data_IF_155447691339
#
_entry.id   IF_155447691339
#
_cell.length_a   1.000
_cell.length_b   1.000
_cell.length_c   1.000
_cell.angle_alpha   90.00
_cell.angle_beta   90.00
_cell.angle_gamma   90.00
#
_symmetry.space_group_name_H-M   'P 1'
#
loop_
_entity.id
_entity.type
_entity.pdbx_description
1 polymer ?
#
# COMPACT_ATOMS: atom_id res chain seq x y z
N UNK A 1 22.30 -9.02 -39.44
CA UNK A 1 21.29 -7.65 -39.27
C UNK A 1 20.09 -8.47 -39.13
N UNK A 2 19.78 -8.69 -38.28
CA UNK A 2 17.94 -8.62 -37.84
C UNK A 2 17.54 -9.20 -36.04
N UNK A 3 16.35 -8.53 -35.93
CA UNK A 3 15.85 -7.99 -34.94
C UNK A 3 15.80 -8.70 -33.33
N UNK A 4 16.34 -8.05 -32.35
CA UNK A 4 16.24 -8.69 -31.24
C UNK A 4 14.80 -8.40 -30.28
N UNK A 5 13.89 -9.51 -30.63
CA UNK A 5 12.43 -9.70 -29.98
C UNK A 5 12.45 -9.29 -28.26
N UNK A 6 12.24 -7.66 -28.27
CA UNK A 6 11.89 -7.54 -26.78
C UNK A 6 10.85 -7.98 -26.22
N UNK A 7 11.24 -8.67 -25.39
CA UNK A 7 10.30 -9.81 -24.27
C UNK A 7 9.66 -8.89 -23.54
N UNK A 8 8.13 -8.85 -23.28
CA UNK A 8 7.13 -7.84 -22.79
C UNK A 8 7.82 -7.56 -21.45
N UNK A 9 7.90 -6.93 -20.61
CA UNK A 9 8.25 -6.62 -19.32
C UNK A 9 6.91 -7.38 -18.46
N UNK A 10 7.85 -8.12 -17.51
CA UNK A 10 7.11 -8.61 -16.26
C UNK A 10 5.95 -7.55 -16.16
N UNK A 11 4.61 -7.69 -16.16
CA UNK A 11 3.75 -7.29 -15.34
C UNK A 11 3.67 -7.28 -13.83
N UNK A 12 3.91 -6.13 -13.35
CA UNK A 12 4.34 -6.26 -12.20
C UNK A 12 2.61 -6.68 -11.16
N UNK A 13 2.63 -8.18 -11.04
CA UNK A 13 1.82 -8.22 -10.20
C UNK A 13 2.39 -8.12 -8.63
N UNK A 14 1.80 -6.88 -8.03
CA UNK A 14 2.52 -7.04 -6.24
C UNK A 14 2.13 -8.50 -6.22
N UNK A 15 3.56 -9.16 -5.10
CA UNK A 15 3.05 -10.29 -4.84
C UNK A 15 2.02 -10.53 -3.69
N UNK A 16 1.24 -11.30 -4.12
CA UNK A 16 0.39 -12.25 -2.95
C UNK A 16 1.07 -12.75 -1.94
N UNK A 17 2.08 -12.37 -0.94
CA UNK A 17 2.77 -12.97 -0.32
C UNK A 17 1.90 -13.09 0.92
N UNK A 18 1.74 -15.33 1.28
CA UNK A 18 1.28 -15.47 2.66
C UNK A 18 2.27 -15.22 3.48
N UNK A 19 1.69 -13.79 4.48
CA UNK A 19 2.47 -13.06 5.77
C UNK A 19 2.75 -13.90 6.72
N UNK A 20 3.63 -14.44 7.52
CA UNK A 20 3.77 -15.02 8.56
C UNK A 20 2.58 -14.42 9.26
N UNK A 21 1.59 -15.09 9.75
CA UNK A 21 0.35 -15.41 10.61
C UNK A 21 0.87 -14.39 11.96
N UNK A 22 1.99 -14.45 12.51
CA UNK A 22 2.03 -14.22 13.90
C UNK A 22 2.90 -12.46 13.81
N UNK A 23 3.14 -11.85 13.04
CA UNK A 23 3.31 -10.44 13.11
C UNK A 23 2.14 -9.83 13.16
N UNK A 24 2.28 -8.62 14.14
CA UNK A 24 0.91 -8.45 14.53
C UNK A 24 1.08 -6.80 13.09
N UNK A 25 -0.25 -6.26 13.53
CA UNK A 25 -0.80 -4.89 12.37
C UNK A 25 -0.52 -3.84 13.54
N UNK A 26 0.39 -3.05 13.96
CA UNK A 26 0.57 -2.43 14.69
C UNK A 26 -0.54 -0.99 14.31
N UNK A 27 -0.66 -0.61 12.92
CA UNK A 27 -1.62 0.57 12.53
C UNK A 27 -3.13 0.10 12.35
N UNK A 28 -3.53 0.59 13.48
CA UNK A 28 -5.49 0.69 12.92
C UNK A 28 -5.29 2.26 12.31
N UNK A 29 -6.33 2.25 11.75
CA UNK A 29 -7.61 3.58 11.33
C UNK A 29 -8.26 2.99 9.52
N UNK A 30 -8.32 4.14 8.92
CA UNK A 30 -8.93 3.82 8.20
C UNK A 30 -8.38 4.28 6.37
N UNK A 31 -8.45 3.26 5.37
CA UNK A 31 -8.18 3.38 4.22
C UNK A 31 -9.17 4.27 3.63
N UNK A 32 -8.83 5.32 2.32
CA UNK A 32 -9.34 5.93 1.52
C UNK A 32 -9.07 5.62 -0.11
N UNK A 33 -9.34 4.94 -1.13
CA UNK A 33 -9.04 4.55 -2.25
C UNK A 33 -9.40 5.55 -2.79
N UNK A 34 -8.60 6.36 -3.79
CA UNK A 34 -8.66 7.31 -5.05
C UNK A 34 -9.63 6.17 -6.02
N UNK A 35 -10.57 7.32 -6.70
CA UNK A 35 -11.31 7.02 -7.66
C UNK A 35 -10.62 7.24 -8.53
N UNK A 36 -10.63 6.91 -10.13
CA UNK A 36 -9.91 6.82 -11.29
C UNK A 36 -9.59 7.99 -11.79
N UNK A 37 -10.76 9.05 -11.59
CA UNK A 37 -10.68 10.14 -11.83
C UNK A 37 -9.76 11.35 -10.68
N UNK A 38 -9.57 10.72 -9.63
CA UNK A 38 -8.32 11.27 -8.64
C UNK A 38 -6.98 11.25 -8.79
N UNK A 39 -6.87 9.96 -10.11
CA UNK A 39 -5.28 8.95 -10.22
C UNK A 39 -5.12 7.66 -9.69
N UNK A 40 -6.88 7.25 -9.16
CA UNK A 40 -6.00 5.63 -8.33
C UNK A 40 -6.79 5.10 -9.51
N UNK A 41 -7.14 3.69 -9.17
CA UNK A 41 -6.63 2.54 -9.95
C UNK A 41 -7.89 2.59 -11.14
N UNK A 42 -7.66 1.98 -12.20
CA UNK A 42 -8.72 2.26 -13.30
C UNK A 42 -9.78 0.87 -12.77
N UNK A 43 -9.16 -0.20 -11.86
CA UNK A 43 -10.30 -1.52 -11.55
C UNK A 43 -11.14 -0.67 -10.60
N UNK A 44 -10.78 0.48 -9.67
CA UNK A 44 -11.55 0.81 -8.59
C UNK A 44 -10.46 -0.35 -7.37
N UNK A 45 -11.17 -0.10 -6.23
CA UNK A 45 -10.36 -0.35 -5.16
C UNK A 45 -10.09 -1.79 -4.73
N UNK A 46 -8.88 -1.57 -4.41
CA UNK A 46 -8.07 -3.37 -4.37
C UNK A 46 -9.47 -4.57 -3.63
N UNK A 47 -9.27 -5.43 -4.43
CA UNK A 47 -10.41 -6.54 -3.76
C UNK A 47 -9.28 -8.03 -3.41
N UNK A 48 -8.51 -7.97 -2.39
CA UNK A 48 -7.36 -9.23 -1.84
C UNK A 48 -9.02 -10.37 -1.52
N UNK A 49 -8.49 -11.82 -1.71
CA UNK A 49 -8.78 -12.20 -1.62
C UNK A 49 -8.99 -12.41 -0.21
N UNK A 50 -9.99 -13.67 0.54
CA UNK A 50 -10.43 -13.92 2.04
C UNK A 50 -8.86 -14.09 2.66
N UNK A 51 -8.68 -13.51 3.59
CA UNK A 51 -7.93 -13.87 4.46
C UNK A 51 -6.07 -13.29 3.71
N UNK A 52 -6.14 -12.47 3.10
CA UNK A 52 -5.03 -12.47 2.30
C UNK A 52 -4.73 -10.43 2.16
N UNK A 53 -3.80 -10.40 2.22
CA UNK A 53 -3.47 -9.21 2.47
C UNK A 53 -3.03 -8.32 1.49
N UNK A 54 -3.33 -7.02 0.85
CA UNK A 54 -2.64 -6.43 -0.01
C UNK A 54 -1.52 -5.31 0.63
N UNK A 55 -0.35 -6.27 -0.90
CA UNK A 55 0.97 -5.52 -0.39
C UNK A 55 0.96 -4.11 -1.43
N UNK A 56 1.81 -3.23 -1.07
CA UNK A 56 1.77 -2.32 -1.82
C UNK A 56 3.41 -1.24 -1.25
N UNK A 57 3.50 -0.28 -2.12
CA UNK A 57 4.49 0.95 -1.45
C UNK A 57 3.78 1.88 -0.56
N UNK A 58 4.25 2.49 -0.14
CA UNK A 58 3.78 3.58 0.52
C UNK A 58 5.37 4.62 0.94
N UNK A 59 4.58 6.00 1.54
CA UNK A 59 5.57 6.64 1.89
C UNK A 59 4.91 7.55 3.00
N UNK A 60 5.46 8.22 3.98
CA UNK A 60 4.99 9.37 4.97
C UNK A 60 5.29 10.31 4.78
N UNK A 61 4.46 11.60 4.38
CA UNK A 61 4.63 12.99 4.29
C UNK A 61 5.51 13.53 5.42
N UNK A 62 6.56 14.31 4.78
CA UNK A 62 6.58 15.10 3.84
C UNK A 62 7.54 14.16 2.61
N UNK A 63 8.05 13.34 3.27
CA UNK A 63 8.56 12.30 2.01
C UNK A 63 7.48 12.42 1.01
N UNK A 64 8.30 11.69 -0.03
CA UNK A 64 7.54 11.05 -1.57
C UNK A 64 8.16 10.16 -1.92
N UNK A 65 7.51 9.34 -2.97
CA UNK A 65 7.82 8.41 -3.82
C UNK A 65 8.87 7.96 -4.23
N UNK A 66 9.74 9.47 -4.17
CA UNK A 66 11.22 9.29 -4.67
C UNK A 66 12.43 9.75 -3.39
N UNK A 67 11.70 9.89 -2.33
CA UNK A 67 12.91 10.25 -0.83
C UNK A 67 12.35 9.26 0.11
N UNK A 68 11.48 8.75 -0.11
CA UNK A 68 11.38 8.12 1.32
C UNK A 68 10.05 6.94 0.56
N UNK A 69 10.25 5.82 -0.30
CA UNK A 69 9.41 4.84 -0.44
C UNK A 69 9.64 3.33 -0.14
N UNK A 70 9.00 2.82 0.93
CA UNK A 70 8.82 1.37 1.62
C UNK A 70 7.90 0.64 1.27
N UNK A 71 8.14 -0.31 0.93
CA UNK A 71 7.05 -1.67 1.40
C UNK A 71 5.79 -2.03 2.39
N UNK A 72 4.57 -1.09 2.44
CA UNK A 72 3.78 -1.58 3.37
C UNK A 72 2.16 -2.81 3.10
N UNK A 73 1.94 -2.88 3.99
CA UNK A 73 1.02 -4.02 3.87
C UNK A 73 -0.32 -3.43 4.39
N UNK A 74 -1.47 -3.74 3.82
CA UNK A 74 -2.41 -3.58 4.04
C UNK A 74 -3.84 -4.75 4.58
N UNK A 75 -4.57 -4.95 5.56
CA UNK A 75 -5.47 -5.92 5.51
C UNK A 75 -6.89 -5.79 6.29
N UNK A 76 -8.06 -6.00 6.24
CA UNK A 76 -9.26 -6.29 7.49
C UNK A 76 -9.47 -5.22 6.81
N UNK A 77 -9.60 -4.40 5.38
CA UNK A 77 -10.50 -3.31 5.00
C UNK A 77 -11.52 -4.42 4.23
N UNK A 78 -12.78 -3.76 3.54
CA UNK A 78 -14.07 -4.32 3.11
C UNK A 78 -13.61 -4.05 1.33
N UNK A 79 -13.35 -5.26 1.33
CA UNK A 79 -12.93 -5.64 -0.78
C UNK A 79 -13.70 -4.63 -1.37
N UNK A 80 -13.21 -3.63 -2.09
CA UNK A 80 -14.03 -3.03 -2.98
C UNK A 80 -14.46 -1.45 -3.06
N UNK A 81 -14.59 -1.47 -1.30
CA UNK A 81 -15.20 -0.37 -0.77
C UNK A 81 -13.78 0.80 -0.80
N UNK A 82 -14.64 1.93 -1.18
CA UNK A 82 -13.77 3.09 -1.35
C UNK A 82 -13.00 3.68 -0.19
N UNK A 83 -13.81 3.49 1.26
CA UNK A 83 -13.57 4.08 2.37
C UNK A 83 -13.94 2.66 3.03
N UNK A 84 -12.58 2.10 4.09
CA UNK A 84 -13.23 1.17 4.85
C UNK A 84 -12.04 1.08 6.45
N UNK A 85 -12.31 0.48 7.72
CA UNK A 85 -11.82 0.62 8.34
C UNK A 85 -9.90 -0.42 7.75
N UNK A 86 -9.21 -0.57 8.31
CA UNK A 86 -7.98 -1.05 7.61
C UNK A 86 -6.95 -1.57 9.02
N UNK A 87 -6.17 -2.48 8.71
CA UNK A 87 -5.09 -2.28 9.72
C UNK A 87 -4.03 -2.35 8.80
N UNK A 88 -2.57 -2.15 9.17
CA UNK A 88 -1.44 -1.55 8.46
C UNK A 88 -0.10 -1.85 9.01
N UNK A 89 0.78 -2.43 7.88
CA UNK A 89 2.49 -2.39 8.84
C UNK A 89 3.63 -2.18 7.48
N UNK A 90 4.51 -1.59 7.89
CA UNK A 90 5.83 -1.52 7.31
C UNK A 90 5.98 -3.17 6.93
N UNK A 91 6.68 -3.41 5.66
CA UNK A 91 6.98 -4.62 5.18
C UNK A 91 8.91 -5.07 5.83
N UNK A 92 9.68 -3.65 5.85
CA UNK A 92 10.97 -4.23 5.07
C UNK A 92 11.59 -2.76 6.10
N UNK A 93 10.80 -1.85 6.50
CA UNK A 93 12.04 -0.81 7.25
C UNK A 93 10.86 -1.07 9.35
N UNK A 94 11.52 -0.08 9.86
CA UNK A 94 11.10 0.19 11.17
C UNK A 94 10.61 1.07 11.40
N UNK A 95 9.64 1.22 12.50
CA UNK A 95 8.69 2.67 12.59
C UNK A 95 9.55 3.78 13.31
N UNK A 96 10.15 4.45 12.22
CA UNK A 96 11.40 5.43 12.85
C UNK A 96 11.71 6.06 11.42
N UNK A 97 12.38 7.84 11.68
CA UNK A 97 12.55 8.53 10.76
C UNK A 97 11.76 8.70 9.95
N UNK A 98 12.40 9.16 8.60
CA UNK A 98 11.26 9.06 7.43
C UNK A 98 10.32 7.92 7.33
N UNK A 99 10.02 7.22 7.72
CA UNK A 99 9.07 6.59 8.58
C UNK A 99 8.26 6.02 9.32
N UNK A 100 8.24 7.18 9.93
CA UNK A 100 7.24 7.03 11.63
C UNK A 100 6.00 7.39 11.19
N UNK A 101 5.32 6.31 11.56
CA UNK A 101 3.75 6.65 11.66
C UNK A 101 3.30 6.50 13.21
N UNK A 102 2.38 7.61 13.23
CA UNK A 102 1.81 8.01 14.73
C UNK A 102 0.20 7.78 14.22
N UNK A 103 -0.26 8.37 15.44
CA UNK A 103 -1.67 8.64 15.59
C UNK A 103 -2.25 10.01 14.63
N UNK A 104 -2.62 10.18 13.39
CA UNK A 104 -3.01 11.56 13.17
C UNK A 104 -2.08 11.09 11.32
N UNK A 105 -1.06 10.35 11.79
CA UNK A 105 -0.15 10.25 10.37
C UNK A 105 -1.12 9.88 9.40
N UNK A 106 -0.80 10.11 7.78
CA UNK A 106 -1.46 9.93 6.47
C UNK A 106 -0.27 9.20 5.39
N UNK A 107 -0.26 7.75 5.84
CA UNK A 107 0.61 7.21 4.93
C UNK A 107 -0.20 6.95 3.13
N UNK A 108 0.79 7.54 2.34
CA UNK A 108 0.30 7.69 0.92
C UNK A 108 0.22 6.05 0.34
N UNK A 109 -0.26 5.40 0.18
CA UNK A 109 -0.52 3.90 -0.98
C UNK A 109 -0.48 4.16 -2.03
N UNK A 110 1.05 3.59 -2.52
CA UNK A 110 1.18 3.78 -3.99
C UNK A 110 1.44 2.47 -4.93
N UNK A 111 1.01 2.42 -6.02
CA UNK A 111 1.41 1.23 -7.27
C UNK A 111 2.64 2.10 -7.67
N UNK A 112 3.40 1.40 -8.29
CA UNK A 112 4.64 2.49 -8.52
C UNK A 112 4.76 4.21 -7.97
N UNK A 113 4.89 4.59 -9.05
CA UNK A 113 5.13 6.29 -7.91
C UNK A 113 3.94 6.75 -7.74
N UNK A 114 2.81 6.10 -8.58
CA UNK A 114 1.10 6.59 -8.44
C UNK A 114 0.90 6.76 -7.22
N UNK A 115 0.03 7.41 -6.81
CA UNK A 115 -0.54 7.53 -5.40
C UNK A 115 -1.68 7.33 -5.84
N UNK A 116 -2.14 6.05 -5.18
CA UNK A 116 -3.68 4.96 -5.31
C UNK A 116 -5.05 4.95 -3.94
N UNK A 117 -4.08 5.62 -2.84
CA UNK A 117 -4.62 5.59 -1.89
C UNK A 117 -4.25 6.39 -0.28
N UNK A 118 -5.18 6.38 0.70
CA UNK A 118 -4.42 7.16 2.07
C UNK A 118 -4.85 6.44 3.25
N UNK A 119 -3.87 5.81 3.88
CA UNK A 119 -4.16 5.14 5.29
C UNK A 119 -4.09 6.01 6.04
N UNK A 120 -5.13 7.02 6.49
CA UNK A 120 -5.67 7.70 7.91
C UNK A 120 -5.22 7.13 9.00
N UNK A 121 -3.98 7.30 9.92
CA UNK A 121 -3.53 6.75 11.24
C UNK A 121 -4.23 7.01 12.01
N UNK A 122 -4.99 6.05 12.91
CA UNK A 122 -6.16 6.41 14.08
C UNK A 122 -5.40 5.97 15.16
N UNK A 123 -4.94 4.17 15.33
CA UNK A 123 -4.01 4.07 16.17
C UNK A 123 -2.29 3.08 16.11
N UNK A 124 -1.28 3.47 16.67
CA UNK A 124 0.09 3.03 16.59
C UNK A 124 0.05 2.15 17.63
N UNK A 125 0.87 1.30 18.20
CA UNK A 125 1.18 0.38 18.97
C UNK A 125 1.59 -1.34 18.90
#
# INVERSE_FOLDING_TARGET
MEVGGRRPAPVHNAPVTKLPNDTPFPFRGRVVWLTPAQGGRTTGPPQPAEGHAYAANAFVPPNTAVTGLASFVLRGFEPGASVSAAEGRWLTVENSGAFRVEPGTVVVITEGPEPVGYFHIERAG
#
